data_IF_207026385902
#
_entry.id   IF_207026385902
#
_cell.length_a   1.000
_cell.length_b   1.000
_cell.length_c   1.000
_cell.angle_alpha   90.00
_cell.angle_beta   90.00
_cell.angle_gamma   90.00
#
_symmetry.space_group_name_H-M   'P 1'
#
loop_
_entity.id
_entity.type
_entity.pdbx_description
1 polymer ?
#
# COMPACT_ATOMS: atom_id res chain seq x y z
N UNK A 1 0.61 -15.16 -3.43
CA UNK A 1 1.97 -14.98 -3.72
C UNK A 1 2.82 -13.84 -4.48
N UNK A 2 3.07 -13.11 -4.54
CA UNK A 2 3.73 -11.43 -4.96
C UNK A 2 5.42 -11.85 -5.42
N UNK A 3 5.56 -11.86 -6.59
CA UNK A 3 7.14 -12.10 -7.12
C UNK A 3 7.39 -10.39 -8.26
N UNK A 4 8.42 -10.13 -7.55
CA UNK A 4 9.07 -8.87 -8.03
C UNK A 4 10.73 -9.71 -8.61
N UNK A 5 10.84 -9.91 -9.80
CA UNK A 5 11.90 -10.52 -10.32
C UNK A 5 12.65 -9.34 -11.37
N UNK A 6 13.91 -8.73 -10.74
CA UNK A 6 14.67 -7.82 -11.52
C UNK A 6 14.17 -6.93 -11.86
N UNK A 7 12.88 -6.07 -11.07
CA UNK A 7 12.35 -4.96 -11.30
C UNK A 7 13.16 -3.31 -11.65
N UNK A 8 13.38 -3.10 -13.06
CA UNK A 8 13.95 -1.86 -13.25
C UNK A 8 12.50 -0.82 -13.63
N UNK A 9 12.87 0.57 -13.33
CA UNK A 9 11.98 1.52 -13.43
C UNK A 9 12.89 2.78 -13.41
N UNK A 10 12.94 3.50 -14.81
CA UNK A 10 13.68 4.67 -14.98
C UNK A 10 12.60 5.54 -15.69
N UNK A 11 12.39 6.71 -14.90
CA UNK A 11 11.60 7.66 -15.54
C UNK A 11 12.42 8.74 -16.02
N UNK A 12 12.04 9.53 -17.46
CA UNK A 12 12.75 10.26 -17.96
C UNK A 12 13.52 9.80 -18.90
N UNK A 13 13.34 8.45 -19.60
CA UNK A 13 14.77 7.63 -20.01
C UNK A 13 15.29 8.83 -21.08
N UNK A 14 16.58 8.98 -21.64
CA UNK A 14 16.94 9.66 -22.36
C UNK A 14 16.98 11.41 -22.98
N UNK A 15 16.79 11.26 -21.42
CA UNK A 15 16.30 12.49 -20.80
C UNK A 15 17.32 13.64 -20.16
N UNK A 16 17.45 14.86 -19.64
CA UNK A 16 18.63 15.00 -18.57
C UNK A 16 17.77 14.93 -17.19
N UNK A 17 16.72 14.56 -17.19
CA UNK A 17 16.05 14.33 -15.97
C UNK A 17 15.90 13.06 -15.98
N UNK A 18 16.54 12.24 -16.60
CA UNK A 18 16.49 10.14 -16.28
C UNK A 18 17.10 10.51 -14.85
N UNK A 19 16.00 9.22 -14.35
CA UNK A 19 16.06 8.95 -12.59
C UNK A 19 15.74 7.59 -12.48
N UNK A 20 16.84 7.04 -12.70
CA UNK A 20 16.30 5.17 -12.13
C UNK A 20 15.55 4.96 -10.66
N UNK A 21 14.51 5.07 -10.71
CA UNK A 21 13.68 4.53 -9.36
C UNK A 21 13.91 3.50 -8.65
N UNK A 22 13.72 1.98 -9.48
CA UNK A 22 14.10 0.85 -9.33
C UNK A 22 15.02 0.38 -9.92
N UNK A 23 16.11 -0.27 -9.68
CA UNK A 23 17.24 -0.57 -10.10
C UNK A 23 17.15 -2.32 -9.73
N UNK A 24 16.44 -3.20 -10.42
CA UNK A 24 16.86 -4.88 -10.75
C UNK A 24 16.58 -5.34 -8.91
N UNK A 25 14.92 -5.08 -8.91
CA UNK A 25 14.32 -5.42 -7.33
C UNK A 25 13.78 -6.65 -7.27
N UNK A 26 14.68 -7.42 -7.00
CA UNK A 26 13.90 -8.52 -6.16
C UNK A 26 13.35 -8.46 -4.86
N UNK A 27 11.93 -9.35 -5.01
CA UNK A 27 10.81 -9.81 -3.81
C UNK A 27 10.12 -10.57 -4.12
N UNK A 28 10.00 -11.42 -3.37
CA UNK A 28 8.77 -12.39 -2.84
C UNK A 28 8.16 -12.00 -1.81
N UNK A 29 7.01 -12.40 -1.53
CA UNK A 29 5.63 -12.11 -0.78
C UNK A 29 5.02 -13.44 -0.64
N UNK A 30 5.26 -14.19 0.15
CA UNK A 30 4.17 -15.08 0.60
C UNK A 30 2.64 -14.63 0.77
N UNK A 31 1.22 -15.78 0.47
CA UNK A 31 -0.03 -15.26 1.16
C UNK A 31 -0.27 -15.12 2.39
N UNK A 32 -0.71 -14.04 2.26
CA UNK A 32 -1.11 -13.30 3.87
C UNK A 32 -0.17 -13.03 4.72
N UNK A 33 1.52 -12.79 3.56
CA UNK A 33 2.38 -11.92 4.58
C UNK A 33 1.81 -10.55 4.48
N UNK A 34 2.30 -10.05 5.79
CA UNK A 34 1.84 -8.33 5.75
C UNK A 34 3.45 -7.56 6.39
N UNK A 35 3.51 -7.57 5.18
CA UNK A 35 5.38 -7.09 4.94
C UNK A 35 5.31 -5.37 5.05
N UNK A 36 6.26 -5.14 5.99
CA UNK A 36 6.20 -3.43 6.44
C UNK A 36 7.12 -3.33 5.58
N UNK A 37 7.54 -2.03 5.04
CA UNK A 37 8.37 -1.43 3.82
C UNK A 37 9.12 0.02 4.73
N UNK A 38 10.26 -0.11 4.38
CA UNK A 38 11.20 1.13 5.43
C UNK A 38 11.95 2.13 4.25
N UNK A 39 12.69 3.26 4.30
CA UNK A 39 13.58 3.52 3.43
C UNK A 39 13.46 4.64 3.63
N UNK A 40 14.64 5.61 2.98
CA UNK A 40 14.68 6.66 2.66
C UNK A 40 13.72 7.48 1.62
N UNK A 41 13.28 8.76 1.50
CA UNK A 41 13.10 9.55 0.11
C UNK A 41 13.71 9.43 -0.84
N UNK A 42 12.74 9.02 -2.36
CA UNK A 42 13.12 8.48 -3.47
C UNK A 42 13.77 7.05 -2.96
N UNK A 43 13.94 6.17 -2.03
CA UNK A 43 14.71 4.83 -1.76
C UNK A 43 13.61 4.20 -3.41
N UNK A 44 12.53 4.42 -3.78
CA UNK A 44 12.03 3.72 -4.60
C UNK A 44 10.46 2.87 -3.66
N UNK A 45 9.82 3.29 -2.66
CA UNK A 45 8.91 2.76 -1.91
C UNK A 45 7.94 3.16 -2.89
N UNK A 46 7.39 4.08 -3.07
CA UNK A 46 6.08 4.79 -3.96
C UNK A 46 6.00 4.09 -5.34
N UNK A 47 7.24 3.59 -5.63
CA UNK A 47 7.62 3.52 -7.12
C UNK A 47 6.93 1.96 -7.19
N UNK A 48 7.29 1.26 -6.55
CA UNK A 48 7.60 -0.51 -6.17
C UNK A 48 5.66 -0.20 -5.79
N UNK A 49 5.16 0.34 -4.94
CA UNK A 49 3.73 0.38 -5.01
C UNK A 49 3.30 0.45 -6.00
N UNK A 50 3.65 1.31 -6.76
CA UNK A 50 2.99 2.21 -8.43
C UNK A 50 3.47 0.76 -9.14
N UNK A 51 4.18 -0.03 -8.93
CA UNK A 51 4.51 -1.39 -9.94
C UNK A 51 3.80 -2.09 -9.64
N UNK A 52 2.93 -2.57 -8.27
CA UNK A 52 2.59 -3.74 -8.24
C UNK A 52 0.69 -3.15 -8.73
N UNK A 53 0.29 -1.92 -8.38
CA UNK A 53 -0.75 -1.38 -8.54
C UNK A 53 -1.12 -1.60 -9.77
N UNK A 54 -0.26 -1.45 -10.89
CA UNK A 54 -0.51 -1.37 -12.39
C UNK A 54 0.15 0.37 -12.64
N UNK A 55 -0.50 1.79 -11.62
CA UNK A 55 -0.05 2.67 -11.90
C UNK A 55 1.49 2.73 -12.70
N UNK A 56 2.31 2.04 -12.60
CA UNK A 56 3.64 2.49 -13.04
C UNK A 56 4.10 1.25 -13.90
N UNK A 57 4.23 0.75 -15.48
CA UNK A 57 4.80 -0.17 -15.66
C UNK A 57 6.33 0.13 -15.56
N UNK A 58 6.85 -1.70 -15.06
CA UNK A 58 8.47 -1.69 -15.28
C UNK A 58 9.03 -1.61 -16.41
N UNK A 59 10.38 -1.37 -16.89
CA UNK A 59 11.03 -1.13 -17.59
C UNK A 59 11.48 -2.25 -18.01
N UNK A 60 12.03 -2.80 -16.84
CA UNK A 60 12.83 -4.31 -17.11
C UNK A 60 11.79 -5.00 -15.84
N UNK A 61 12.30 -6.45 -16.01
CA UNK A 61 11.61 -7.35 -15.12
C UNK A 61 10.55 -7.67 -15.24
N UNK A 62 9.45 -8.67 -14.29
CA UNK A 62 8.65 -9.55 -14.33
C UNK A 62 7.82 -9.27 -13.00
N UNK A 63 6.49 -8.96 -12.72
CA UNK A 63 5.63 -8.93 -11.31
C UNK A 63 4.60 -10.01 -11.70
N UNK A 64 4.39 -10.74 -10.97
CA UNK A 64 3.66 -12.02 -10.58
C UNK A 64 2.83 -11.47 -9.57
N UNK A 65 1.43 -11.76 -9.87
CA UNK A 65 0.06 -11.70 -8.87
C UNK A 65 -0.54 -12.96 -8.70
N UNK A 66 -0.66 -13.60 -7.87
CA UNK A 66 -1.51 -14.87 -7.11
C UNK A 66 -1.10 -16.00 -8.77
N UNK A 67 0.35 -16.19 -9.29
CA UNK A 67 1.08 -17.02 -10.33
C UNK A 67 0.50 -16.21 -11.62
N UNK A 68 0.04 -15.42 -11.52
CA UNK A 68 -0.32 -14.57 -12.93
C UNK A 68 0.46 -13.85 -13.88
N UNK A 69 1.39 -13.42 -14.61
CA UNK A 69 2.18 -12.69 -14.97
C UNK A 69 1.27 -11.46 -15.49
N UNK A 70 1.41 -10.22 -14.63
CA UNK A 70 0.58 -9.06 -14.73
C UNK A 70 1.64 -7.78 -14.86
N UNK A 71 2.57 -8.05 -15.60
CA UNK A 71 3.73 -6.80 -15.99
C UNK A 71 3.34 -6.16 -17.01
N UNK A 72 2.34 -6.38 -17.58
CA UNK A 72 2.14 -5.18 -18.84
C UNK A 72 0.77 -5.16 -18.36
N UNK A 73 0.04 -5.39 -17.33
CA UNK A 73 -1.33 -4.70 -17.36
C UNK A 73 -1.29 -3.40 -16.49
N UNK A 74 -2.37 -2.78 -16.79
CA UNK A 74 -2.67 -1.11 -16.12
C UNK A 74 -3.23 -1.39 -15.11
N UNK A 75 -3.82 -0.83 -14.02
CA UNK A 75 -4.61 -0.47 -12.92
C UNK A 75 -5.63 -1.14 -13.12
N UNK A 76 -6.48 -0.97 -13.86
CA UNK A 76 -7.92 -1.17 -14.21
C UNK A 76 -7.56 -2.94 -14.21
N UNK A 77 -7.02 -3.06 -14.66
CA UNK A 77 -6.91 -4.70 -15.30
C UNK A 77 -6.39 -5.52 -13.96
N UNK A 78 -5.31 -4.66 -13.42
CA UNK A 78 -5.22 -5.32 -11.41
C UNK A 78 -5.77 -5.41 -10.33
N UNK A 79 -7.35 -4.41 -10.79
CA UNK A 79 -7.81 -4.11 -9.88
C UNK A 79 -8.62 -4.66 -9.33
N UNK A 80 -8.69 -5.88 -9.55
CA UNK A 80 -9.40 -7.64 -8.78
C UNK A 80 -8.49 -7.28 -7.84
N UNK A 81 -7.71 -7.65 -8.54
CA UNK A 81 -6.40 -8.29 -7.16
C UNK A 81 -5.37 -7.44 -6.16
N UNK A 82 -5.41 -5.76 -6.78
CA UNK A 82 -4.90 -5.29 -5.88
C UNK A 82 -5.63 -4.39 -5.79
N UNK A 83 -6.16 -3.87 -4.03
CA UNK A 83 -6.23 -2.97 -3.21
C UNK A 83 -5.26 -1.64 -2.91
N UNK A 84 -5.40 -0.28 -3.20
CA UNK A 84 -4.73 0.69 -2.66
C UNK A 84 -5.16 1.71 -1.61
N UNK A 85 -4.76 1.57 -0.57
CA UNK A 85 -4.90 2.95 0.24
C UNK A 85 -3.56 4.01 0.25
N UNK A 86 -3.99 5.18 -0.02
CA UNK A 86 -3.45 6.61 -0.25
C UNK A 86 -2.82 6.79 0.94
N UNK A 87 -1.73 7.73 1.22
CA UNK A 87 -1.24 8.85 2.00
C UNK A 87 -2.89 9.96 2.28
N UNK A 88 -2.91 10.60 1.24
CA UNK A 88 -3.88 11.38 1.40
C UNK A 88 -5.22 10.37 1.07
N UNK A 89 -6.15 10.65 1.63
CA UNK A 89 -7.57 9.64 1.63
C UNK A 89 -8.20 10.27 0.53
N UNK A 90 -8.27 11.26 0.15
CA UNK A 90 -9.19 11.93 -1.09
C UNK A 90 -8.79 11.41 -2.00
N UNK A 91 -7.30 11.21 -2.54
CA UNK A 91 -6.42 10.23 -3.91
C UNK A 91 -7.56 9.08 -4.14
N UNK A 92 -8.29 8.14 -3.37
CA UNK A 92 -8.61 7.11 -3.02
C UNK A 92 -10.13 7.14 -3.13
N UNK A 93 -10.67 8.38 -2.78
CA UNK A 93 -12.63 8.28 -2.98
C UNK A 93 -12.53 9.42 -3.92
N UNK A 94 -14.02 9.88 -3.89
CA UNK A 94 -14.48 10.81 -5.11
C UNK A 94 -14.93 11.62 -3.77
N UNK A 95 -14.52 12.90 -3.53
CA UNK A 95 -15.16 13.66 -2.32
C UNK A 95 -16.65 14.30 -2.40
N UNK A 96 -17.11 14.42 -3.83
CA UNK A 96 -18.27 15.32 -4.02
C UNK A 96 -19.30 14.10 -4.00
N UNK A 97 -19.13 12.83 -4.06
CA UNK A 97 -19.75 11.56 -3.87
C UNK A 97 -20.17 11.55 -2.39
N UNK A 98 -21.17 10.85 -2.03
CA UNK A 98 -21.79 10.43 -0.68
C UNK A 98 -21.06 9.17 -0.04
N UNK A 99 -20.76 9.32 1.15
CA UNK A 99 -20.39 7.57 1.78
C UNK A 99 -21.05 6.31 1.31
N UNK A 100 -22.56 6.61 0.69
CA UNK A 100 -22.62 5.08 0.21
C UNK A 100 -22.33 4.78 -0.86
N UNK A 101 -22.72 6.18 -2.34
CA UNK A 101 -21.59 6.25 -3.48
C UNK A 101 -20.64 5.60 -3.64
N UNK A 102 -19.48 6.17 -2.81
CA UNK A 102 -18.11 5.76 -2.73
C UNK A 102 -18.25 4.20 -2.47
N UNK A 103 -18.63 3.72 -1.46
CA UNK A 103 -18.65 2.59 -0.92
C UNK A 103 -19.42 1.51 -2.31
N UNK A 104 -20.37 1.88 -3.07
CA UNK A 104 -20.95 1.27 -3.91
C UNK A 104 -19.58 1.28 -5.62
N UNK A 105 -19.11 1.89 -5.55
CA UNK A 105 -17.85 2.56 -6.78
C UNK A 105 -16.97 1.28 -6.09
N UNK A 106 -16.36 1.56 -4.89
CA UNK A 106 -15.66 0.71 -4.50
C UNK A 106 -16.12 -0.96 -4.29
N UNK A 107 -17.01 -1.40 -3.82
CA UNK A 107 -18.01 -2.72 -4.45
C UNK A 107 -17.62 -2.94 -5.64
N UNK A 108 -17.79 -2.19 -6.40
CA UNK A 108 -18.12 -2.57 -7.90
C UNK A 108 -16.79 -2.59 -8.74
N UNK A 109 -15.29 -2.35 -7.93
CA UNK A 109 -14.32 -2.41 -8.63
C UNK A 109 -13.55 -4.16 -9.59
N UNK A 110 -13.28 -3.79 -10.54
CA UNK A 110 -13.13 -5.43 -10.78
C UNK A 110 -14.22 -5.95 -11.30
N UNK A 111 -15.18 -5.39 -11.46
CA UNK A 111 -16.29 -6.11 -11.71
C UNK A 111 -17.43 -5.58 -12.99
N UNK A 112 -17.64 -6.41 -14.11
CA UNK A 112 -18.40 -6.23 -15.33
C UNK A 112 -19.67 -4.87 -14.56
N UNK A 113 -19.43 -4.01 -14.87
CA UNK A 113 -20.77 -3.28 -14.47
C UNK A 113 -22.48 -3.84 -15.37
N UNK A 114 -23.00 -3.57 -14.81
CA UNK A 114 -24.88 -4.01 -15.65
C UNK A 114 -25.63 -2.84 -15.25
N UNK A 115 -27.20 -2.69 -15.78
CA UNK A 115 -27.77 -2.12 -15.77
C UNK A 115 -28.46 -2.02 -14.67
N UNK A 116 -28.33 -2.79 -13.84
CA UNK A 116 -29.11 -2.76 -11.75
C UNK A 116 -28.71 -1.31 -11.06
N UNK A 117 -29.16 -1.28 -10.65
CA UNK A 117 -28.83 -0.26 -9.46
C UNK A 117 -27.35 -0.67 -8.46
N UNK A 118 -26.94 0.57 -8.37
CA UNK A 118 -25.48 0.19 -7.35
C UNK A 118 -25.74 0.22 -5.88
N UNK A 119 -26.97 1.30 -5.51
CA UNK A 119 -27.57 1.34 -4.54
C UNK A 119 -28.87 0.46 -4.06
N UNK A 120 -28.96 -0.64 -4.18
CA UNK A 120 -30.22 -1.46 -3.97
C UNK A 120 -29.87 -1.32 -2.13
N UNK A 121 -31.47 -1.40 -1.46
CA UNK A 121 -31.51 -1.65 -0.51
C UNK A 121 -30.88 -2.82 0.38
N UNK A 122 -30.48 -3.73 -0.20
CA UNK A 122 -29.64 -4.76 0.56
C UNK A 122 -28.08 -4.45 0.49
N UNK A 123 -27.67 -3.45 -0.24
CA UNK A 123 -26.41 -3.33 -0.28
C UNK A 123 -26.66 -2.13 0.68
N UNK A 124 -26.80 -1.23 0.55
CA UNK A 124 -27.21 -0.17 1.66
C UNK A 124 -26.71 -0.77 3.02
N UNK A 125 -28.16 -1.49 3.36
CA UNK A 125 -27.88 -2.46 4.70
C UNK A 125 -26.36 -2.97 4.81
N UNK A 126 -25.37 -3.99 3.81
CA UNK A 126 -24.48 -4.45 3.88
C UNK A 126 -23.53 -3.19 3.76
N UNK A 127 -23.58 -2.64 3.45
CA UNK A 127 -22.90 -0.76 3.57
C UNK A 127 -22.70 -0.51 5.20
N UNK A 128 -23.90 -0.41 5.86
CA UNK A 128 -24.89 0.72 7.06
C UNK A 128 -23.47 -0.18 7.92
N UNK A 129 -23.82 -1.73 7.91
CA UNK A 129 -23.52 -2.55 9.15
C UNK A 129 -21.35 -2.52 8.88
N UNK A 130 -21.32 -2.80 7.36
CA UNK A 130 -19.28 -2.26 7.75
C UNK A 130 -19.16 -1.20 8.03
N UNK A 131 -19.81 -0.35 8.17
CA UNK A 131 -19.58 0.89 8.39
C UNK A 131 -19.78 1.17 9.77
N UNK A 132 -20.66 0.93 10.44
CA UNK A 132 -21.13 1.00 12.39
C UNK A 132 -19.82 0.00 12.85
N UNK A 133 -19.23 -1.13 12.35
CA UNK A 133 -18.10 -1.44 12.60
C UNK A 133 -16.64 -1.20 12.92
N UNK A 134 -16.92 0.45 12.51
CA UNK A 134 -15.69 1.34 12.67
C UNK A 134 -16.21 2.52 14.03
N UNK A 135 -17.36 2.31 14.41
CA UNK A 135 -17.87 2.65 15.88
C UNK A 135 -17.58 4.90 15.56
N UNK A 136 -17.43 4.81 14.78
CA UNK A 136 -17.24 6.21 14.25
C UNK A 136 -18.66 7.43 14.15
N UNK A 137 -19.89 6.94 13.99
CA UNK A 137 -21.13 6.98 13.46
C UNK A 137 -21.66 7.76 12.44
N UNK A 138 -20.81 7.02 11.32
CA UNK A 138 -20.84 7.12 10.42
C UNK A 138 -22.22 6.24 9.26
N UNK A 139 -22.19 5.16 10.06
CA UNK A 139 -23.85 4.62 9.40
C UNK A 139 -24.86 5.11 9.82
N UNK A 140 -24.57 6.64 10.28
CA UNK A 140 -26.13 6.97 10.21
C UNK A 140 -25.71 8.65 9.30
N UNK A 141 -24.72 8.71 9.07
CA UNK A 141 -24.17 9.89 7.48
C UNK A 141 -23.98 9.39 6.53
N UNK A 142 -24.33 8.21 6.06
CA UNK A 142 -24.42 7.18 4.66
C UNK A 142 -24.47 8.14 3.85
N UNK A 143 -25.29 9.44 3.94
CA UNK A 143 -25.58 10.31 2.94
C UNK A 143 -24.64 11.99 2.85
N UNK A 144 -24.06 11.64 3.41
CA UNK A 144 -23.07 12.75 3.78
C UNK A 144 -22.17 12.54 2.17
N UNK A 145 -21.18 14.06 2.00
CA UNK A 145 -20.19 14.02 1.19
C UNK A 145 -19.01 13.62 2.00
N UNK A 146 -18.13 12.81 1.21
CA UNK A 146 -16.82 12.39 1.86
C UNK A 146 -15.81 13.18 2.06
N UNK A 147 -16.03 14.60 0.91
CA UNK A 147 -15.08 15.82 1.44
C UNK A 147 -15.67 16.43 3.07
N UNK A 148 -16.69 16.23 3.66
CA UNK A 148 -17.31 16.69 4.72
C UNK A 148 -16.83 15.95 5.97
N UNK A 149 -16.03 14.48 5.76
CA UNK A 149 -15.55 14.28 6.75
C UNK A 149 -14.22 14.41 7.26
N UNK A 150 -13.98 14.26 8.77
CA UNK A 150 -12.48 14.53 8.86
C UNK A 150 -11.03 13.34 8.53
N UNK A 151 -9.94 14.06 8.51
CA UNK A 151 -9.01 13.06 7.71
C UNK A 151 -8.98 11.02 8.02
N UNK A 152 -9.07 11.29 9.69
CA UNK A 152 -9.14 10.25 9.81
C UNK A 152 -10.43 9.22 9.35
N UNK A 153 -11.97 9.59 9.70
CA UNK A 153 -12.85 9.27 9.34
C UNK A 153 -12.62 8.87 7.64
N UNK A 154 -12.17 9.69 7.10
CA UNK A 154 -11.97 9.25 5.33
C UNK A 154 -11.04 7.98 5.44
N UNK A 155 -10.16 8.42 5.88
CA UNK A 155 -8.78 7.04 5.80
C UNK A 155 -9.56 5.62 6.20
N UNK A 156 -10.25 5.62 7.54
CA UNK A 156 -11.41 4.58 7.95
C UNK A 156 -12.31 3.82 7.06
N UNK A 157 -12.35 4.65 6.10
CA UNK A 157 -13.71 4.40 4.94
C UNK A 157 -12.55 4.14 3.90
N UNK A 158 -11.55 4.55 3.59
CA UNK A 158 -10.97 4.05 2.64
C UNK A 158 -10.84 2.89 2.55
N UNK A 159 -9.68 2.53 4.24
CA UNK A 159 -10.11 1.02 4.63
C UNK A 159 -10.61 0.01 4.37
N UNK A 160 -12.29 0.05 4.75
CA UNK A 160 -13.43 -0.51 4.49
C UNK A 160 -13.52 -0.52 2.85
N UNK A 161 -13.81 0.88 2.11
CA UNK A 161 -13.44 0.28 1.10
C UNK A 161 -12.54 -0.44 -0.12
N UNK A 162 -11.26 -0.03 0.56
CA UNK A 162 -9.95 -1.56 0.10
C UNK A 162 -10.45 -2.98 -0.16
N UNK A 163 -11.66 -3.30 1.02
CA UNK A 163 -11.99 -4.53 1.19
C UNK A 163 -12.97 -5.02 0.74
N UNK A 164 -13.94 -4.49 0.22
CA UNK A 164 -15.28 -4.11 -0.58
C UNK A 164 -15.29 -5.44 -1.75
N UNK A 165 -14.37 -5.59 -2.34
CA UNK A 165 -14.27 -5.91 -3.76
C UNK A 165 -13.43 -6.94 -3.70
N UNK A 166 -13.23 -7.70 -2.45
CA UNK A 166 -12.62 -8.98 -2.59
C UNK A 166 -10.92 -9.27 -3.04
N UNK A 167 -10.05 -8.09 -2.77
CA UNK A 167 -8.55 -8.28 -3.60
C UNK A 167 -7.70 -9.12 -2.78
N UNK A 168 -6.82 -9.74 -3.15
CA UNK A 168 -5.95 -10.63 -2.85
C UNK A 168 -4.88 -9.84 -2.00
N UNK A 169 -4.12 -8.62 -2.22
CA UNK A 169 -3.55 -7.65 -2.02
C UNK A 169 -3.72 -6.85 -1.59
N UNK A 170 -3.55 -5.84 -0.32
CA UNK A 170 -3.77 -4.58 0.16
C UNK A 170 -1.96 -3.65 0.21
N UNK A 171 -2.11 -2.45 -0.45
CA UNK A 171 -1.13 -2.02 -0.26
C UNK A 171 -1.56 -0.27 0.33
N UNK A 172 -0.38 -0.29 1.46
CA UNK A 172 -0.69 1.18 2.05
C UNK A 172 0.77 1.57 2.23
N UNK A 173 0.27 3.10 1.71
CA UNK A 173 1.35 4.29 1.31
C UNK A 173 1.24 4.98 2.28
N UNK A 174 1.98 5.20 3.31
CA UNK A 174 1.66 6.18 4.66
C UNK A 174 0.55 6.39 5.38
N UNK A 175 -0.38 5.38 5.12
CA UNK A 175 -1.97 5.67 5.23
C UNK A 175 -2.03 6.28 6.62
N UNK A 176 -1.04 6.43 7.55
CA UNK A 176 -1.26 7.23 8.84
C UNK A 176 -0.57 8.44 9.23
N UNK A 177 0.44 8.57 8.26
CA UNK A 177 0.85 9.68 8.31
C UNK A 177 0.20 11.60 8.78
N UNK A 178 -1.21 11.55 7.39
CA UNK A 178 -1.11 12.80 7.97
C UNK A 178 -2.19 13.51 9.02
N UNK A 179 -2.45 11.79 10.18
CA UNK A 179 -3.18 11.82 11.34
C UNK A 179 -3.05 11.78 12.48
N UNK A 180 -3.64 12.47 13.47
CA UNK A 180 -3.27 12.93 14.97
C UNK A 180 -2.74 11.34 15.67
N UNK A 181 -2.26 11.87 16.75
CA UNK A 181 -1.43 10.01 16.91
C UNK A 181 -2.99 8.94 17.17
N UNK A 182 -3.60 9.58 18.07
CA UNK A 182 -5.44 8.71 18.50
C UNK A 182 -5.97 8.14 17.30
N UNK A 183 -5.97 8.87 16.33
CA UNK A 183 -6.57 8.26 15.27
C UNK A 183 -5.74 7.53 14.02
N UNK A 184 -4.18 7.62 14.45
CA UNK A 184 -3.19 6.84 13.82
C UNK A 184 -3.43 5.39 14.32
N UNK A 185 -3.09 5.50 15.56
CA UNK A 185 -3.56 4.11 16.30
C UNK A 185 -4.64 3.51 15.69
N UNK A 186 -6.11 3.94 16.31
CA UNK A 186 -7.38 3.70 15.56
C UNK A 186 -7.30 3.11 13.99
N UNK A 187 -6.62 3.75 13.07
CA UNK A 187 -6.59 3.30 11.86
C UNK A 187 -5.38 1.76 11.54
N UNK A 188 -4.42 2.07 12.88
CA UNK A 188 -3.45 0.85 12.40
C UNK A 188 -4.19 0.11 13.08
N UNK A 189 -4.88 -0.18 14.13
CA UNK A 189 -5.48 -1.25 14.59
C UNK A 189 -6.98 -1.81 13.92
N UNK A 190 -7.66 -0.96 13.25
CA UNK A 190 -8.37 -1.59 11.97
C UNK A 190 -8.02 -2.42 11.17
N UNK A 191 -6.83 -1.61 10.85
CA UNK A 191 -5.30 -2.39 9.31
C UNK A 191 -5.20 -3.38 9.52
N UNK A 192 -5.30 -3.88 11.15
CA UNK A 192 -4.39 -5.24 11.59
C UNK A 192 -5.66 -6.42 11.21
N UNK A 193 -7.06 -5.56 11.69
CA UNK A 193 -8.06 -6.39 12.32
C UNK A 193 -8.58 -7.07 10.50
N UNK A 194 -9.11 -5.76 9.76
CA UNK A 194 -9.04 -5.96 8.14
C UNK A 194 -8.16 -6.83 7.53
N UNK A 195 -6.84 -6.85 7.73
CA UNK A 195 -5.59 -7.53 7.02
C UNK A 195 -5.63 -9.49 7.66
N UNK A 196 -5.90 -9.38 8.88
CA UNK A 196 -6.57 -10.61 9.99
C UNK A 196 -8.09 -11.68 9.10
N UNK A 197 -9.15 -10.93 9.11
CA UNK A 197 -10.26 -10.99 8.78
C UNK A 197 -10.17 -11.50 7.28
N UNK A 198 -9.56 -10.98 6.45
CA UNK A 198 -9.77 -11.41 4.91
C UNK A 198 -8.13 -12.11 4.60
N UNK A 199 -7.56 -12.15 5.23
CA UNK A 199 -6.15 -13.20 5.04
C UNK A 199 -5.07 -12.61 4.04
N UNK A 200 -5.34 -10.67 3.84
CA UNK A 200 -4.97 -9.56 2.46
C UNK A 200 -3.53 -9.82 3.04
N UNK A 201 -2.69 -10.21 1.53
CA UNK A 201 -1.32 -10.14 1.34
C UNK A 201 -0.89 -8.51 1.42
N UNK A 202 -0.24 -8.00 2.49
CA UNK A 202 -0.12 -6.84 2.48
C UNK A 202 0.87 -6.07 2.46
N UNK A 203 1.01 -4.82 1.69
CA UNK A 203 2.82 -3.94 1.72
C UNK A 203 2.15 -3.06 2.02
N UNK A 204 2.89 -2.30 3.75
CA UNK A 204 2.84 -1.49 3.94
C UNK A 204 3.90 -0.31 3.90
N UNK A 205 4.12 0.78 3.17
CA UNK A 205 4.96 1.51 3.47
C UNK A 205 4.69 2.62 4.40
N UNK A 206 5.76 2.95 5.42
CA UNK A 206 5.90 3.67 6.40
C UNK A 206 7.11 4.60 7.12
N UNK A 207 7.63 5.42 7.39
CA UNK A 207 8.66 6.64 7.96
C UNK A 207 8.77 5.80 9.36
N UNK A 208 7.91 5.14 10.14
CA UNK A 208 8.38 4.95 10.85
C UNK A 208 8.55 3.91 11.72
N UNK A 209 10.13 3.80 11.77
CA UNK A 209 10.78 2.76 12.16
C UNK A 209 9.97 1.72 13.56
N UNK A 210 9.28 2.39 14.30
CA UNK A 210 8.41 1.59 15.00
C UNK A 210 7.47 0.89 15.03
N UNK A 211 6.47 1.77 13.40
CA UNK A 211 5.63 1.19 12.63
C UNK A 211 6.09 -0.26 12.34
N UNK A 212 6.99 -0.14 11.62
CA UNK A 212 7.53 -1.36 10.48
C UNK A 212 8.00 -2.44 11.79
N UNK A 213 8.29 -2.29 13.14
CA UNK A 213 8.70 -3.19 13.92
C UNK A 213 7.45 -3.89 14.94
N UNK A 214 6.44 -2.79 15.20
CA UNK A 214 5.32 -2.88 15.66
C UNK A 214 4.07 -3.75 15.15
N UNK A 215 3.93 -3.47 13.87
CA UNK A 215 2.86 -4.04 12.88
C UNK A 215 3.64 -5.26 12.12
N UNK A 216 2.82 -6.43 11.21
CA UNK A 216 3.29 -7.26 10.05
C UNK A 216 4.27 -8.01 10.95
N UNK A 217 4.81 -8.80 9.65
CA UNK A 217 5.51 -10.45 10.44
C UNK A 217 7.27 -9.91 9.15
N UNK A 218 7.19 -9.29 8.78
CA UNK A 218 8.43 -9.14 7.82
C UNK A 218 8.47 -7.38 7.81
N UNK A 219 9.68 -7.32 7.54
CA UNK A 219 10.11 -6.12 7.32
C UNK A 219 10.91 -5.75 6.35
N UNK A 220 10.72 -5.17 5.39
CA UNK A 220 11.67 -4.83 4.09
C UNK A 220 12.15 -3.43 4.29
N UNK A 221 13.72 -2.93 3.99
CA UNK A 221 14.49 -1.88 3.56
C UNK A 221 14.83 -1.68 2.10
N UNK A 222 14.14 -0.52 1.45
CA UNK A 222 14.60 0.19 -0.11
C UNK A 222 15.62 1.18 0.07
N UNK A 223 16.80 0.94 -0.41
CA UNK A 223 17.93 2.14 -0.83
C UNK A 223 18.25 1.85 -2.64
N UNK A 224 18.49 3.06 -2.74
CA UNK A 224 18.50 3.21 -4.29
C UNK A 224 18.20 2.78 -5.12
N UNK A 225 16.63 1.89 -5.24
CA UNK A 225 15.72 1.27 -5.58
C UNK A 225 16.11 -0.35 -5.68
N UNK A 226 16.69 -0.73 -4.60
CA UNK A 226 17.13 -2.22 -4.34
C UNK A 226 16.43 -2.39 -2.74
N UNK A 227 16.79 -3.74 -2.91
CA UNK A 227 16.07 -4.44 -1.08
C UNK A 227 17.67 -4.23 -0.49
N UNK A 228 17.49 -3.44 0.77
CA UNK A 228 18.98 -3.61 1.07
C UNK A 228 19.07 -4.67 2.62
N UNK A 229 17.83 -4.95 3.06
CA UNK A 229 17.78 -5.40 4.69
C UNK A 229 16.39 -6.64 4.00
N UNK A 230 16.19 -7.10 4.30
CA UNK A 230 14.63 -8.17 4.51
C UNK A 230 14.73 -9.04 5.70
N UNK A 231 14.26 -8.96 6.76
CA UNK A 231 14.44 -9.79 8.01
C UNK A 231 12.64 -10.33 8.49
N UNK A 232 12.40 -11.00 8.52
CA UNK A 232 11.39 -12.02 8.94
C UNK A 232 11.33 -12.94 10.24
N UNK A 233 10.57 -13.44 10.89
CA UNK A 233 10.33 -14.44 11.88
C UNK A 233 11.39 -14.06 12.84
N UNK A 234 12.44 -14.89 13.53
CA UNK A 234 13.20 -14.99 14.45
C UNK A 234 14.13 -13.84 14.21
N UNK A 235 14.86 -13.45 12.90
CA UNK A 235 15.83 -12.44 12.97
C UNK A 235 14.81 -11.15 13.01
N UNK A 236 13.98 -10.59 12.86
CA UNK A 236 12.67 -9.57 13.15
C UNK A 236 12.32 -9.67 14.36
N UNK A 237 12.04 -10.57 15.48
CA UNK A 237 11.73 -11.01 16.98
C UNK A 237 12.85 -9.95 17.75
N UNK A 238 12.88 -9.36 18.58
CA UNK A 238 13.97 -8.28 19.20
C UNK A 238 14.87 -7.27 18.49
N UNK A 239 14.18 -7.29 17.46
CA UNK A 239 14.98 -5.74 16.90
C UNK A 239 14.59 -4.87 17.52
N UNK A 240 15.34 -3.51 17.86
CA UNK A 240 15.10 -2.31 18.40
C UNK A 240 14.96 -1.20 17.23
N UNK A 241 14.40 0.00 17.59
CA UNK A 241 14.74 0.63 16.16
C UNK A 241 15.84 1.35 16.02
N UNK A 242 16.89 1.41 17.16
CA UNK A 242 18.34 1.73 17.01
C UNK A 242 18.58 0.74 16.07
N UNK A 243 18.68 -0.86 16.22
CA UNK A 243 19.45 -1.87 15.38
C UNK A 243 19.00 -1.23 13.91
N UNK A 244 17.75 -1.33 13.62
CA UNK A 244 17.52 -0.41 12.29
C UNK A 244 17.98 0.50 11.56
N UNK A 245 17.85 1.81 12.45
CA UNK A 245 19.06 2.85 12.00
C UNK A 245 20.85 2.53 11.67
N UNK A 246 20.64 1.66 12.65
CA UNK A 246 22.05 0.93 12.60
C UNK A 246 22.79 0.03 11.36
N UNK A 247 21.41 -0.77 11.33
CA UNK A 247 21.50 -1.38 10.22
C UNK A 247 21.31 -0.59 8.87
N UNK A 248 20.49 0.35 8.98
CA UNK A 248 20.41 1.32 7.37
C UNK A 248 21.58 1.94 7.42
N UNK A 249 22.18 2.47 8.55
CA UNK A 249 23.73 3.45 7.89
C UNK A 249 24.95 2.01 8.00
N UNK A 250 24.85 1.11 8.39
CA UNK A 250 25.75 0.21 7.52
C UNK A 250 25.20 0.06 6.12
N UNK A 251 23.97 -0.04 6.05
CA UNK A 251 23.85 -0.39 4.35
C UNK A 251 24.24 0.56 3.94
N UNK A 252 23.96 2.03 4.06
CA UNK A 252 24.62 3.30 3.48
C UNK A 252 26.07 3.38 2.92
N UNK A 253 26.62 3.48 4.00
CA UNK A 253 28.12 2.73 3.97
C UNK A 253 28.74 2.08 2.86
N UNK A 254 28.13 0.41 2.82
CA UNK A 254 28.71 0.08 1.29
C UNK A 254 27.94 0.09 0.57
N UNK A 255 26.98 0.96 0.30
CA UNK A 255 26.31 1.19 -0.92
C UNK A 255 26.56 2.87 -2.34
N UNK A 256 27.31 3.45 -0.86
CA UNK A 256 28.01 4.49 -1.10
C UNK A 256 29.21 4.54 -2.18
N UNK A 257 29.36 4.86 -3.58
CA UNK A 257 30.71 5.06 -3.74
C UNK A 257 31.60 5.19 -3.19
N UNK A 258 33.14 4.49 -3.49
CA UNK A 258 33.89 4.83 -3.14
C UNK A 258 34.54 6.30 -3.38
N UNK A 259 35.03 7.24 -2.21
CA UNK A 259 35.75 8.55 -2.91
C UNK A 259 36.76 8.07 -3.80
N UNK A 260 37.12 7.00 -4.22
CA UNK A 260 38.14 6.58 -5.22
C UNK A 260 37.62 6.67 -6.49
N UNK A 261 36.28 6.51 -6.44
CA UNK A 261 35.48 6.42 -8.34
C UNK A 261 34.92 7.89 -8.89
N UNK A 262 35.13 8.83 -8.02
CA UNK A 262 35.03 10.26 -8.53
C UNK A 262 36.43 11.29 -9.05
N UNK A 263 37.74 9.94 -9.48
CA UNK A 263 38.47 10.80 -10.14
C UNK A 263 38.84 9.75 -11.86
N UNK A 264 38.06 9.65 -12.48
CA UNK A 264 38.15 9.55 -13.82
C UNK A 264 37.27 10.76 -14.84
#
# INVERSE_FOLDING_TARGET
>A
MIELSQIGVTFGRGTPLEKKALAGLDLTIDNGAFVTVIGSNGAGKSTMLGVLAGDVLPTEGRVTIGGKDVTRRDTADRARLVARVFQDPLTGSCGALTIEENLALAAARGKRRGLGSALSSRRRDMFRDRVSALRLGLEDRMGDRMDLLSGGQRQALSLVMATLAGSEVLLLDEHTAALDPGMAEFVMELTQRLVSEHRLTTLMVTHSMRQALDFGTRTVMLHGGRVVLDVAGDSRHGLTVEDLIEMFRNCLLYTSPSPRDKRQ
#
